data_IF_051013672831
#
_entry.id   IF_051013672831
#
_cell.length_a   1.000
_cell.length_b   1.000
_cell.length_c   1.000
_cell.angle_alpha   90.00
_cell.angle_beta   90.00
_cell.angle_gamma   90.00
#
_symmetry.space_group_name_H-M   'P 1'
#
loop_
_entity.id
_entity.type
_entity.pdbx_description
1 polymer ?
#
# COMPACT_ATOMS: atom_id res chain seq x y z
N UNK A 1 5.20 15.01 -4.10
CA UNK A 1 4.02 13.63 -4.18
C UNK A 1 3.05 14.08 -3.51
N UNK A 2 1.59 14.20 -3.59
CA UNK A 2 0.46 14.98 -2.80
C UNK A 2 0.11 13.51 -1.71
N UNK A 3 -0.56 13.99 -1.07
CA UNK A 3 -1.29 12.36 -0.21
C UNK A 3 -2.33 11.63 -0.92
N UNK A 4 -2.91 12.02 -1.92
CA UNK A 4 -4.05 12.30 -3.17
C UNK A 4 -3.68 10.58 -3.65
N UNK A 5 -2.17 9.88 -3.63
CA UNK A 5 -2.18 9.22 -4.44
C UNK A 5 -1.13 7.85 -3.58
N UNK A 6 -1.96 7.90 -2.04
CA UNK A 6 -1.15 6.68 -1.04
C UNK A 6 -2.90 6.11 -0.71
N UNK A 7 -2.57 4.84 0.03
CA UNK A 7 -3.42 3.79 0.65
C UNK A 7 -3.39 2.93 1.50
N UNK A 8 -3.76 3.58 2.53
CA UNK A 8 -3.16 2.64 3.95
C UNK A 8 -3.94 1.59 3.69
N UNK A 9 -2.97 0.13 4.61
CA UNK A 9 -4.07 -0.78 4.11
C UNK A 9 -3.86 -0.82 5.97
N UNK A 10 -5.14 -1.61 6.02
CA UNK A 10 -5.46 -1.85 7.43
C UNK A 10 -6.15 -3.50 7.28
N UNK A 11 -6.98 -2.96 8.60
CA UNK A 11 -8.06 -4.27 8.80
C UNK A 11 -9.06 -4.50 8.04
N UNK A 12 -9.65 -3.68 6.98
CA UNK A 12 -11.07 -3.88 6.15
C UNK A 12 -10.78 -4.84 5.16
N UNK A 13 -11.57 -5.39 4.82
CA UNK A 13 -11.50 -6.42 3.62
C UNK A 13 -10.69 -6.19 2.14
N UNK A 14 -9.83 -7.04 2.02
CA UNK A 14 -8.84 -6.73 0.91
C UNK A 14 -9.39 -6.16 -0.38
N UNK A 15 -10.42 -6.21 -0.96
CA UNK A 15 -11.20 -5.96 -1.91
C UNK A 15 -11.63 -4.22 -1.90
N UNK A 16 -11.67 -3.93 -0.59
CA UNK A 16 -11.51 -2.26 -0.08
C UNK A 16 -10.79 -1.56 -0.43
N UNK A 17 -9.54 -2.21 -0.56
CA UNK A 17 -8.50 -1.21 -0.93
C UNK A 17 -8.02 -1.87 -2.04
N UNK A 18 -8.32 -2.65 -2.87
CA UNK A 18 -8.03 -2.86 -4.06
C UNK A 18 -8.67 -1.95 -5.09
N UNK A 19 -10.22 -1.85 -4.36
CA UNK A 19 -10.94 -0.58 -5.35
C UNK A 19 -10.22 0.96 -4.68
N UNK A 20 -10.06 1.10 -3.46
CA UNK A 20 -9.54 1.86 -3.77
C UNK A 20 -8.47 2.35 -4.28
N UNK A 21 -6.87 1.87 -4.36
CA UNK A 21 -6.44 1.89 -5.00
C UNK A 21 -6.13 2.36 -6.55
N UNK A 22 -7.76 1.51 -7.33
CA UNK A 22 -8.03 1.50 -8.72
C UNK A 22 -8.48 2.96 -8.73
N UNK A 23 -8.90 3.95 -7.57
CA UNK A 23 -9.58 4.88 -8.29
C UNK A 23 -8.32 5.98 -7.96
N UNK A 24 -7.17 5.33 -7.28
CA UNK A 24 -6.23 6.31 -7.12
C UNK A 24 -5.20 6.24 -8.39
N UNK A 25 -5.31 5.38 -8.80
CA UNK A 25 -4.27 4.81 -9.66
C UNK A 25 -4.58 4.89 -11.16
N UNK A 26 -4.36 6.06 -11.22
CA UNK A 26 -4.95 6.75 -12.64
C UNK A 26 -3.73 6.96 -13.77
N UNK A 27 -2.97 8.04 -14.21
CA UNK A 27 -2.01 8.58 -14.96
C UNK A 27 -0.36 8.58 -13.80
N UNK A 28 -0.71 8.72 -12.39
CA UNK A 28 -0.26 8.91 -11.86
C UNK A 28 0.31 7.48 -10.72
N UNK A 29 1.46 7.22 -10.57
CA UNK A 29 1.89 5.91 -9.29
C UNK A 29 0.78 5.82 -8.21
N UNK A 30 0.65 4.99 -7.33
CA UNK A 30 -0.16 4.77 -6.04
C UNK A 30 1.25 3.74 -5.49
N UNK A 31 1.01 4.28 -4.30
CA UNK A 31 1.87 4.09 -2.97
C UNK A 31 0.67 3.04 -1.67
N UNK A 32 1.22 1.58 -1.64
CA UNK A 32 0.25 1.64 -0.96
C UNK A 32 0.99 1.58 0.31
N UNK A 33 0.74 1.83 2.01
CA UNK A 33 1.49 1.63 3.03
C UNK A 33 0.66 0.68 3.85
N UNK A 34 1.57 0.03 4.75
CA UNK A 34 1.22 -0.72 5.60
C UNK A 34 2.47 -0.98 6.51
N UNK A 35 1.61 -1.81 7.78
CA UNK A 35 2.75 -2.03 8.62
C UNK A 35 2.14 -2.75 9.83
N UNK A 36 3.03 -3.84 10.30
CA UNK A 36 3.20 -4.91 11.23
C UNK A 36 2.19 -5.82 10.01
N UNK A 37 1.10 -6.60 11.04
CA UNK A 37 0.11 -7.59 10.57
C UNK A 37 -0.19 -7.29 9.20
N UNK A 38 -0.43 -6.02 8.76
CA UNK A 38 -1.25 -5.34 7.40
C UNK A 38 -0.44 -5.75 6.42
N UNK A 39 0.91 -5.93 6.32
CA UNK A 39 2.04 -5.83 5.88
C UNK A 39 1.96 -6.99 4.28
N UNK A 40 1.29 -8.31 4.90
CA UNK A 40 0.88 -9.59 4.13
C UNK A 40 -0.57 -9.17 3.39
N UNK A 41 -1.17 -8.00 4.01
CA UNK A 41 -2.34 -7.47 2.80
C UNK A 41 -2.05 -6.64 1.87
N UNK A 42 -1.30 -5.66 2.38
CA UNK A 42 -0.80 -5.13 1.33
C UNK A 42 -0.17 -5.72 0.02
N UNK A 43 0.66 -6.67 0.19
CA UNK A 43 1.14 -7.17 -0.72
C UNK A 43 -0.11 -8.27 -1.57
N UNK A 44 -0.90 -8.97 -1.14
CA UNK A 44 -2.15 -9.40 -1.25
C UNK A 44 -2.83 -8.18 -2.53
N UNK A 45 -2.89 -7.00 -1.76
CA UNK A 45 -3.68 -6.08 -2.80
C UNK A 45 -2.66 -5.16 -3.86
N UNK A 46 -1.80 -5.66 -3.66
CA UNK A 46 -0.56 -5.24 -5.07
C UNK A 46 -0.63 -5.99 -5.98
N UNK A 47 -0.52 -7.37 -5.49
CA UNK A 47 -0.68 -8.80 -6.51
C UNK A 47 -2.07 -8.72 -7.05
N UNK A 48 -2.95 -9.03 -6.74
CA UNK A 48 -4.85 -8.64 -7.27
C UNK A 48 -4.96 -7.49 -7.73
N UNK A 49 -4.17 -6.31 -7.54
CA UNK A 49 -4.49 -5.29 -8.54
C UNK A 49 -4.02 -5.37 -9.81
N UNK A 50 -2.51 -5.80 -9.93
CA UNK A 50 -1.89 -5.67 -10.87
C UNK A 50 -2.36 -6.97 -12.15
N UNK A 51 -2.25 -8.50 -11.45
CA UNK A 51 -2.84 -9.19 -11.92
C UNK A 51 -4.38 -9.60 -12.63
N UNK A 52 -5.57 -8.65 -12.20
CA UNK A 52 -6.49 -8.70 -11.93
C UNK A 52 -7.45 -7.18 -12.76
N UNK A 53 -7.07 -6.36 -12.33
CA UNK A 53 -7.24 -4.97 -12.64
C UNK A 53 -6.98 -4.42 -13.60
N UNK A 54 -5.37 -3.47 -13.39
CA UNK A 54 -4.47 -2.98 -13.71
C UNK A 54 -3.18 -3.68 -14.91
N UNK A 55 -3.66 -4.75 -15.61
CA UNK A 55 -2.73 -5.75 -16.85
C UNK A 55 -1.59 -4.25 -17.11
N UNK A 56 -0.39 -5.02 -17.39
CA UNK A 56 0.72 -4.24 -18.03
C UNK A 56 0.93 -2.87 -16.61
N UNK A 57 0.78 -2.84 -15.46
CA UNK A 57 1.41 -1.86 -13.75
C UNK A 57 3.09 -2.36 -14.26
N UNK A 58 3.56 -1.91 -13.38
CA UNK A 58 4.83 -2.53 -12.75
C UNK A 58 4.88 -1.88 -11.24
N UNK A 59 5.93 -3.02 -11.01
CA UNK A 59 6.40 -2.02 -9.15
C UNK A 59 7.25 -1.28 -9.22
N UNK A 60 6.81 -0.23 -8.67
CA UNK A 60 7.80 0.69 -8.20
C UNK A 60 9.07 0.78 -7.02
N UNK A 61 8.95 1.50 -6.70
CA UNK A 61 10.06 1.25 -5.07
C UNK A 61 9.59 0.41 -4.64
N UNK A 62 10.00 -0.54 -3.25
CA UNK A 62 9.51 -1.38 -2.75
C UNK A 62 10.46 -0.99 -1.27
N UNK A 63 10.00 -0.02 -0.29
CA UNK A 63 10.78 0.06 0.95
C UNK A 63 10.60 -0.32 2.00
N UNK A 64 10.98 -0.77 3.30
CA UNK A 64 10.70 -1.15 3.99
C UNK A 64 11.40 -0.62 5.19
N UNK A 65 10.98 -0.41 6.17
CA UNK A 65 10.94 0.40 7.03
C UNK A 65 10.71 -0.20 9.29
N UNK A 66 10.96 0.88 9.97
CA UNK A 66 10.52 0.50 11.13
C UNK A 66 9.87 1.40 11.79
N UNK A 67 8.75 1.76 12.05
CA UNK A 67 8.12 2.53 12.52
C UNK A 67 8.12 2.56 14.14
N UNK A 68 8.19 4.05 14.82
CA UNK A 68 8.19 3.61 16.57
C UNK A 68 6.79 4.51 16.45
N UNK A 69 6.36 3.34 17.22
CA UNK A 69 4.63 3.82 17.91
C UNK A 69 4.20 4.30 18.80
N UNK A 70 3.57 5.49 19.39
CA UNK A 70 3.46 5.38 21.00
C UNK A 70 1.91 4.36 21.30
N UNK A 71 2.10 3.65 21.83
CA UNK A 71 0.98 2.74 22.61
C UNK A 71 0.21 4.02 23.18
N UNK A 72 -1.56 3.19 23.28
CA UNK A 72 -2.37 4.02 24.67
C UNK A 72 -1.73 3.98 26.06
N UNK A 73 -0.94 2.89 26.29
CA UNK A 73 -0.68 3.36 27.71
C UNK A 73 0.72 3.83 27.89
N UNK A 74 1.43 4.89 26.78
CA UNK A 74 2.46 5.86 26.91
C UNK A 74 3.70 4.48 26.70
N UNK A 75 3.67 3.82 26.46
CA UNK A 75 4.96 2.31 25.88
C UNK A 75 5.35 3.08 24.29
N UNK A 76 6.22 3.24 24.04
CA UNK A 76 6.65 2.82 22.55
C UNK A 76 6.78 1.59 21.91
N UNK A 77 6.40 1.18 20.84
CA UNK A 77 6.63 0.25 20.07
C UNK A 77 7.01 -0.20 18.76
N UNK A 78 8.06 -0.89 18.07
CA UNK A 78 8.56 -0.65 16.86
C UNK A 78 7.85 -1.61 15.98
N UNK A 79 7.93 -1.09 14.84
CA UNK A 79 6.18 -1.91 14.10
C UNK A 79 7.46 -1.82 12.62
N UNK A 80 7.34 -3.33 12.30
CA UNK A 80 7.86 -2.96 10.76
C UNK A 80 7.13 -2.46 9.67
N UNK A 81 6.84 -1.21 8.64
CA UNK A 81 6.49 -0.98 7.65
C UNK A 81 6.64 -1.35 6.45
N UNK A 82 5.64 -1.03 5.43
CA UNK A 82 6.07 -1.38 4.10
C UNK A 82 5.39 -0.34 3.43
N UNK A 83 5.88 0.06 2.49
CA UNK A 83 5.55 0.78 0.85
C UNK A 83 5.77 0.05 -0.17
N UNK A 84 4.67 0.26 -0.98
CA UNK A 84 5.19 -0.30 -2.31
C UNK A 84 4.44 0.39 -3.52
N UNK A 85 4.99 0.76 -4.34
CA UNK A 85 4.93 1.90 -4.99
C UNK A 85 4.16 1.03 -6.40
N UNK A 86 3.09 1.29 -7.16
CA UNK A 86 2.66 0.23 -8.50
C UNK A 86 2.57 1.99 -9.56
N UNK A 87 3.32 1.66 -10.35
CA UNK A 87 3.14 2.10 -11.58
C UNK A 87 2.40 2.13 -12.31
N UNK A 88 1.36 2.75 -13.20
CA UNK A 88 0.56 2.49 -14.12
C UNK A 88 1.11 2.09 -15.33
N UNK A 89 0.98 1.10 -16.46
CA UNK A 89 1.16 1.07 -17.61
C UNK A 89 1.35 2.21 -18.21
N UNK A 90 2.91 2.44 -19.01
CA UNK A 90 2.64 3.65 -19.58
C UNK A 90 1.67 3.56 -21.41
N UNK A 91 0.97 4.49 -21.68
CA UNK A 91 0.07 4.87 -22.79
C UNK A 91 1.19 4.22 -24.08
#
# INVERSE_FOLDING_TARGET
MGDDSKVYIGRKKTMNYVMAAIVVLNEEPVTLLARGRSISRAVDVAEILMHTFIKGSSYGAINISTETLTNTDGTSSNVSAIEIEIIPPKK
#
